data_IF_585278808972
#
_entry.id   IF_585278808972
#
_cell.length_a   1.000
_cell.length_b   1.000
_cell.length_c   1.000
_cell.angle_alpha   90.00
_cell.angle_beta   90.00
_cell.angle_gamma   90.00
#
_symmetry.space_group_name_H-M   'P 1'
#
loop_
_entity.id
_entity.type
_entity.pdbx_description
1 polymer ?
#
# COMPACT_ATOMS: atom_id res chain seq x y z
N UNK A 1 0.96 36.05 11.64
CA UNK A 1 -0.12 34.83 10.70
C UNK A 1 0.97 33.89 10.16
N UNK A 2 1.50 32.90 10.99
CA UNK A 2 2.41 31.83 11.26
C UNK A 2 2.35 30.72 11.83
N UNK A 3 1.21 30.03 11.94
CA UNK A 3 0.74 29.09 13.20
C UNK A 3 -0.50 28.06 12.40
N UNK A 4 -0.71 28.13 10.91
CA UNK A 4 -1.25 27.13 10.53
C UNK A 4 -0.93 26.43 8.99
N UNK A 5 0.28 26.60 8.89
CA UNK A 5 0.91 26.20 7.77
C UNK A 5 1.57 24.32 8.39
N UNK A 6 1.94 24.68 9.53
CA UNK A 6 2.76 23.24 9.55
C UNK A 6 2.12 22.38 9.85
N UNK A 7 0.34 22.35 10.57
CA UNK A 7 -0.77 21.63 10.63
C UNK A 7 -0.89 20.95 9.59
N UNK A 8 -1.09 21.30 8.32
CA UNK A 8 -1.48 20.80 7.30
C UNK A 8 -0.63 20.33 6.53
N UNK A 9 0.66 20.61 6.67
CA UNK A 9 2.27 19.45 6.19
C UNK A 9 2.65 18.39 7.20
N UNK A 10 1.87 18.26 8.45
CA UNK A 10 2.32 17.18 8.53
C UNK A 10 1.15 16.32 8.73
N UNK A 11 -0.09 16.40 8.46
CA UNK A 11 -1.69 15.52 7.85
C UNK A 11 -0.88 15.04 6.46
N UNK A 12 -0.53 15.79 5.99
CA UNK A 12 0.07 15.35 4.38
C UNK A 12 0.97 13.81 4.66
N UNK A 13 2.42 14.34 5.71
CA UNK A 13 2.96 13.30 5.46
C UNK A 13 2.88 11.92 6.35
N UNK A 14 1.90 12.33 7.26
CA UNK A 14 0.79 11.26 7.99
C UNK A 14 0.12 10.38 7.27
N UNK A 15 -0.67 10.61 6.15
CA UNK A 15 -1.07 10.22 4.63
C UNK A 15 -0.35 9.42 4.14
N UNK A 16 0.79 10.17 3.76
CA UNK A 16 1.54 9.16 2.67
C UNK A 16 2.25 8.22 3.53
N UNK A 17 2.79 8.63 4.52
CA UNK A 17 3.19 7.19 5.52
C UNK A 17 2.44 6.38 5.89
N UNK A 18 1.40 6.03 6.19
CA UNK A 18 0.08 5.42 6.18
C UNK A 18 0.08 4.77 4.81
N UNK A 19 -0.48 5.29 3.86
CA UNK A 19 -0.25 4.72 2.57
C UNK A 19 0.50 4.18 1.78
N UNK A 20 1.94 3.93 2.18
CA UNK A 20 3.42 3.77 1.67
C UNK A 20 3.06 2.20 2.52
N UNK A 21 2.95 2.44 4.24
CA UNK A 21 3.02 1.30 4.94
C UNK A 21 1.81 0.41 4.99
N UNK A 22 0.58 0.95 4.37
CA UNK A 22 -0.32 -0.03 3.79
C UNK A 22 -0.16 -0.82 2.48
N UNK A 23 0.57 -0.40 1.97
CA UNK A 23 0.53 -0.89 0.37
C UNK A 23 1.81 -1.82 0.02
N UNK A 24 2.56 -1.51 1.07
CA UNK A 24 3.95 -2.87 1.66
C UNK A 24 3.12 -3.94 2.12
N UNK A 25 2.20 -3.63 3.27
CA UNK A 25 1.94 -4.53 3.89
C UNK A 25 0.87 -5.47 2.99
N UNK A 26 0.25 -5.03 2.07
CA UNK A 26 -0.82 -5.68 0.82
C UNK A 26 0.14 -6.68 -0.27
N UNK A 27 1.38 -5.98 -0.48
CA UNK A 27 2.23 -6.41 -1.03
C UNK A 27 3.20 -7.99 -0.72
N UNK A 28 2.98 -7.55 0.71
CA UNK A 28 3.70 -8.71 1.75
C UNK A 28 2.72 -10.10 1.76
N UNK A 29 1.50 -9.58 1.99
CA UNK A 29 0.51 -10.57 2.06
C UNK A 29 0.24 -11.13 0.61
N UNK A 30 0.78 -10.71 -0.90
CA UNK A 30 0.40 -11.07 -2.03
C UNK A 30 1.31 -11.78 -2.31
N UNK A 31 2.79 -11.55 -2.05
CA UNK A 31 3.92 -12.23 -2.21
C UNK A 31 3.64 -13.35 -1.15
N UNK A 32 3.24 -13.66 -0.14
CA UNK A 32 3.20 -14.64 0.75
C UNK A 32 2.35 -15.73 -0.04
N UNK A 33 1.22 -15.48 -0.29
CA UNK A 33 0.28 -16.06 -0.88
C UNK A 33 1.00 -16.69 -2.56
N UNK A 34 0.93 -16.16 -2.96
CA UNK A 34 1.89 -16.17 -4.32
C UNK A 34 3.03 -17.64 -4.01
N UNK A 35 3.87 -17.24 -3.46
CA UNK A 35 4.96 -18.18 -3.25
C UNK A 35 4.54 -19.56 -2.55
N UNK A 36 3.27 -19.50 -1.92
CA UNK A 36 2.57 -20.43 -1.10
C UNK A 36 2.01 -21.51 -2.21
N UNK A 37 1.31 -21.10 -2.86
CA UNK A 37 0.93 -21.48 -4.02
C UNK A 37 1.63 -21.91 -5.15
N UNK A 38 2.74 -21.54 -5.57
CA UNK A 38 3.47 -22.10 -6.22
C UNK A 38 4.54 -23.24 -5.55
N UNK A 39 4.96 -22.74 -3.98
CA UNK A 39 5.59 -24.25 -3.17
C UNK A 39 4.32 -25.56 -3.19
N UNK A 40 3.58 -25.29 -2.69
CA UNK A 40 2.29 -26.45 -2.60
C UNK A 40 2.39 -26.99 -3.81
N UNK A 41 2.12 -27.06 -5.20
CA UNK A 41 2.45 -27.70 -6.40
C UNK A 41 3.38 -28.27 -6.89
N UNK A 42 3.26 -29.25 -7.89
CA UNK A 42 4.75 -30.01 -7.95
C UNK A 42 4.72 -29.06 -9.29
N UNK A 43 4.25 -28.71 -10.06
CA UNK A 43 4.57 -27.63 -10.97
C UNK A 43 4.11 -26.18 -10.82
N UNK A 44 5.03 -25.17 -10.49
CA UNK A 44 4.56 -23.93 -10.83
C UNK A 44 3.58 -23.59 -11.47
N UNK A 45 2.53 -22.73 -11.15
CA UNK A 45 1.64 -21.72 -11.25
C UNK A 45 1.78 -21.00 -12.30
N UNK A 46 2.77 -20.19 -11.75
CA UNK A 46 3.41 -18.45 -11.76
C UNK A 46 4.60 -18.44 -12.05
N UNK A 47 4.83 -18.16 -12.87
CA UNK A 47 6.62 -17.55 -13.33
C UNK A 47 6.65 -16.83 -12.10
N UNK A 48 8.29 -16.72 -12.05
CA UNK A 48 9.00 -15.37 -11.38
C UNK A 48 8.75 -14.48 -11.49
N UNK A 49 8.66 -13.62 -12.97
CA UNK A 49 8.23 -12.57 -14.28
C UNK A 49 7.14 -12.54 -13.32
N UNK A 50 5.79 -13.06 -13.19
CA UNK A 50 4.65 -13.07 -13.24
C UNK A 50 4.36 -12.74 -11.42
N UNK A 51 4.88 -13.36 -10.75
CA UNK A 51 5.04 -12.84 -8.98
C UNK A 51 5.70 -11.48 -9.40
N UNK A 52 6.31 -11.06 -9.55
CA UNK A 52 7.18 -9.59 -9.80
C UNK A 52 6.04 -8.54 -10.15
N UNK A 53 5.55 -8.80 -11.54
CA UNK A 53 5.09 -8.30 -12.07
C UNK A 53 3.83 -8.00 -10.76
N UNK A 54 2.99 -9.06 -10.61
CA UNK A 54 1.91 -8.91 -9.70
C UNK A 54 2.20 -7.97 -8.49
N UNK A 55 3.57 -8.50 -7.53
CA UNK A 55 4.01 -7.35 -6.35
C UNK A 55 4.01 -6.03 -6.53
N UNK A 56 4.40 -5.43 -8.60
CA UNK A 56 4.72 -4.27 -8.64
C UNK A 56 3.21 -3.39 -8.63
N UNK A 57 2.01 -4.34 -9.28
CA UNK A 57 0.49 -3.92 -9.41
C UNK A 57 -0.02 -3.65 -8.42
N UNK A 58 0.01 -4.83 -7.47
CA UNK A 58 -0.33 -4.39 -6.14
C UNK A 58 0.00 -3.08 -5.52
N UNK A 59 1.40 -3.32 -5.32
CA UNK A 59 1.84 -2.22 -4.50
C UNK A 59 1.13 -0.44 -5.59
N UNK A 60 1.31 -0.53 -7.07
CA UNK A 60 0.92 0.72 -7.10
C UNK A 60 -0.64 0.75 -7.01
N UNK A 61 -1.62 -0.11 -7.56
CA UNK A 61 -3.22 -0.15 -7.06
C UNK A 61 -3.50 0.26 -5.53
N UNK A 62 -2.60 -0.56 -4.56
CA UNK A 62 -2.88 0.14 -3.12
C UNK A 62 -2.12 1.05 -2.98
N UNK A 63 -1.01 1.73 -3.21
CA UNK A 63 -0.81 3.34 -3.29
C UNK A 63 -1.70 4.27 -3.22
N UNK A 64 -2.40 3.77 -4.99
CA UNK A 64 -3.70 5.20 -5.04
C UNK A 64 -4.23 4.78 -4.26
N UNK A 65 -5.12 3.70 -3.99
CA UNK A 65 -6.01 3.64 -3.37
C UNK A 65 -6.20 4.39 -2.20
N UNK A 66 -4.88 3.52 -1.34
CA UNK A 66 -4.43 4.44 0.03
C UNK A 66 -4.68 5.82 -0.19
N UNK A 67 -3.53 6.32 -0.85
CA UNK A 67 -3.59 7.73 -1.33
C UNK A 67 -5.03 8.82 -1.59
N UNK A 68 -5.98 7.67 -1.96
CA UNK A 68 -7.21 8.55 -1.56
C UNK A 68 -7.74 8.28 -0.62
N UNK A 69 -8.00 7.50 0.28
CA UNK A 69 -8.79 7.28 1.33
C UNK A 69 -7.81 7.95 2.51
N UNK A 70 -7.10 7.95 3.02
CA UNK A 70 -6.13 8.32 4.28
C UNK A 70 -6.43 9.30 4.30
N UNK A 71 -6.74 10.57 3.27
CA UNK A 71 -6.98 12.52 3.38
C UNK A 71 -8.32 12.07 3.98
N UNK A 72 -9.01 11.35 3.73
CA UNK A 72 -10.64 11.59 3.79
C UNK A 72 -10.79 11.20 5.47
N UNK A 73 -10.15 9.97 5.78
CA UNK A 73 -9.97 9.22 7.35
C UNK A 73 -9.63 10.74 8.11
N UNK A 74 -8.44 10.81 7.81
CA UNK A 74 -7.86 12.07 8.79
C UNK A 74 -8.84 13.09 8.84
N UNK A 75 -9.24 13.59 7.56
CA UNK A 75 -10.23 14.52 7.98
C UNK A 75 -11.16 14.45 8.73
N UNK A 76 -12.02 12.89 8.46
CA UNK A 76 -13.53 12.64 9.39
C UNK A 76 -12.63 12.75 11.09
N UNK A 77 -11.59 12.33 11.14
CA UNK A 77 -11.51 11.71 12.34
C UNK A 77 -10.32 12.84 13.91
N UNK A 78 -9.95 13.90 13.12
CA UNK A 78 -9.80 15.29 13.65
C UNK A 78 -10.60 16.27 13.46
N UNK A 79 -12.13 16.17 13.28
CA UNK A 79 -13.47 16.98 13.00
C UNK A 79 -13.94 16.57 14.15
#
# INVERSE_FOLDING_TARGET
>A
MTGMDKSSDNKGKYALIASILSSVLLVVLFAGLAVMVNRTRVVPLYSQVDIIAGMVFVFVLSMIVSASIWPEIIEKRLS
#
